data_IF_720646331500
#
_entry.id   IF_720646331500
#
_cell.length_a   1.000
_cell.length_b   1.000
_cell.length_c   1.000
_cell.angle_alpha   90.00
_cell.angle_beta   90.00
_cell.angle_gamma   90.00
#
_symmetry.space_group_name_H-M   'P 1'
#
loop_
_entity.id
_entity.type
_entity.pdbx_description
1 polymer ?
#
# COMPACT_ATOMS: atom_id res chain seq x y z
N UNK A 1 3.67 -4.94 -14.27
CA UNK A 1 1.91 -5.00 -14.56
C UNK A 1 1.64 -5.62 -13.53
N UNK A 2 0.61 -5.16 -12.52
CA UNK A 2 0.10 -6.04 -11.48
C UNK A 2 -0.92 -6.89 -12.06
N UNK A 3 -0.89 -8.05 -11.30
CA UNK A 3 -1.29 -9.82 -11.88
C UNK A 3 -3.11 -8.88 -12.44
N UNK A 4 -3.37 -9.47 -12.98
CA UNK A 4 -4.70 -9.12 -13.81
C UNK A 4 -5.50 -10.70 -13.76
N UNK A 5 -6.84 -10.65 -14.18
CA UNK A 5 -7.86 -11.89 -14.69
C UNK A 5 -7.81 -11.52 -16.17
N UNK A 6 -7.33 -12.41 -16.80
CA UNK A 6 -6.47 -12.20 -18.27
C UNK A 6 -7.76 -12.15 -19.47
N UNK A 7 -8.83 -13.44 -18.59
CA UNK A 7 -9.83 -13.95 -19.39
C UNK A 7 -11.22 -13.18 -19.04
N UNK A 8 -10.98 -11.69 -18.34
CA UNK A 8 -12.20 -11.54 -17.60
C UNK A 8 -12.28 -10.16 -17.96
N UNK A 9 -13.71 -9.61 -18.29
CA UNK A 9 -13.89 -8.11 -18.35
C UNK A 9 -13.27 -7.56 -17.44
N UNK A 10 -13.18 -6.41 -17.09
CA UNK A 10 -12.18 -6.01 -15.90
C UNK A 10 -13.41 -5.19 -14.55
N UNK A 11 -14.67 -5.46 -15.33
CA UNK A 11 -16.21 -5.29 -14.61
C UNK A 11 -16.06 -6.09 -13.74
N UNK A 12 -15.83 -7.18 -14.19
CA UNK A 12 -16.29 -8.04 -12.81
C UNK A 12 -15.00 -8.45 -12.26
N UNK A 13 -13.99 -7.93 -11.86
CA UNK A 13 -12.79 -8.29 -11.03
C UNK A 13 -13.06 -8.40 -10.25
N UNK A 14 -13.88 -7.43 -9.25
CA UNK A 14 -14.08 -7.27 -8.05
C UNK A 14 -15.07 -8.20 -7.83
N UNK A 15 -15.67 -9.55 -8.37
CA UNK A 15 -16.38 -10.30 -8.68
C UNK A 15 -16.27 -11.28 -8.44
N UNK A 16 -14.94 -11.61 -9.08
CA UNK A 16 -13.88 -13.07 -9.13
C UNK A 16 -12.76 -12.95 -8.38
N UNK A 17 -12.56 -11.81 -8.09
CA UNK A 17 -11.20 -11.84 -6.76
C UNK A 17 -11.41 -11.15 -5.87
N UNK A 18 -10.53 -11.79 -4.43
CA UNK A 18 -10.52 -10.63 -3.64
C UNK A 18 -9.43 -9.69 -4.08
N UNK A 19 -9.45 -8.26 -4.07
CA UNK A 19 -8.37 -7.55 -3.76
C UNK A 19 -8.18 -6.88 -2.49
N UNK A 20 -6.95 -6.98 -2.12
CA UNK A 20 -6.68 -5.95 -0.96
C UNK A 20 -6.02 -4.72 -1.13
N UNK A 21 -6.42 -3.39 -0.81
CA UNK A 21 -5.61 -2.64 -0.75
C UNK A 21 -4.12 -2.33 0.11
N UNK A 22 -2.98 -2.12 -0.43
CA UNK A 22 -1.64 -1.59 0.45
C UNK A 22 -1.93 -0.54 1.45
N UNK A 23 -1.85 -0.30 2.58
CA UNK A 23 -2.09 0.66 3.24
C UNK A 23 -0.67 0.81 3.86
N UNK A 24 -0.53 2.49 3.97
CA UNK A 24 1.39 2.53 4.06
C UNK A 24 1.83 2.84 4.88
N UNK A 25 1.45 1.84 6.36
CA UNK A 25 1.62 1.34 7.57
C UNK A 25 2.82 0.46 7.27
N UNK A 26 4.36 0.86 8.15
CA UNK A 26 5.29 0.12 7.90
C UNK A 26 5.92 -0.04 9.34
N UNK A 27 6.34 -1.33 9.75
CA UNK A 27 6.92 -1.41 10.70
C UNK A 27 8.12 -2.35 10.51
N UNK A 28 9.18 -1.54 10.68
CA UNK A 28 10.57 -2.35 10.72
C UNK A 28 11.38 -2.74 12.07
N UNK A 29 12.71 -3.65 11.94
CA UNK A 29 13.91 -3.80 12.27
C UNK A 29 15.28 -2.45 12.13
N UNK A 30 15.38 -2.17 12.85
CA UNK A 30 16.23 -1.08 13.18
C UNK A 30 17.60 -1.28 12.15
N UNK A 31 18.00 -2.19 12.13
CA UNK A 31 18.99 -2.63 11.74
C UNK A 31 18.72 -3.05 9.80
N UNK A 32 17.47 -3.52 9.60
CA UNK A 32 16.83 -3.69 8.43
C UNK A 32 16.58 -2.52 7.64
N UNK A 33 16.03 -1.24 8.32
CA UNK A 33 15.45 -0.09 8.04
C UNK A 33 16.68 0.64 7.63
N UNK A 34 17.74 0.06 8.46
CA UNK A 34 19.59 0.81 7.88
C UNK A 34 19.99 0.18 6.76
N UNK A 35 19.89 -0.74 6.28
CA UNK A 35 20.48 -1.63 5.21
C UNK A 35 19.81 -1.14 3.93
N UNK A 36 18.48 -1.30 3.89
CA UNK A 36 17.40 -1.17 3.34
C UNK A 36 17.07 0.30 2.52
N UNK A 37 17.24 1.25 3.28
CA UNK A 37 17.49 2.89 2.90
C UNK A 37 19.26 2.60 1.62
N UNK A 38 20.29 1.87 2.20
CA UNK A 38 20.95 2.39 1.46
C UNK A 38 21.08 1.57 -0.24
N UNK A 39 19.92 1.09 -0.07
CA UNK A 39 19.79 0.73 -1.43
C UNK A 39 18.93 1.28 -2.75
N UNK A 40 20.05 1.08 -4.16
CA UNK A 40 19.60 2.53 -5.05
C UNK A 40 17.96 1.93 -5.17
N UNK A 41 17.84 2.61 -6.10
CA UNK A 41 16.20 2.46 -6.84
C UNK A 41 16.32 1.08 -7.74
N UNK A 42 15.25 0.31 -7.82
CA UNK A 42 15.32 -0.83 -8.58
C UNK A 42 14.32 -0.79 -9.95
N UNK A 43 14.55 -1.77 -10.50
CA UNK A 43 14.05 -1.29 -11.50
C UNK A 43 12.36 -1.30 -11.87
N UNK A 44 11.45 -2.57 -10.45
CA UNK A 44 10.21 -2.15 -10.76
C UNK A 44 9.59 -1.18 -9.61
N UNK A 45 10.63 -0.59 -8.73
CA UNK A 45 10.39 0.70 -7.85
C UNK A 45 9.83 1.75 -8.94
N UNK A 46 11.05 2.10 -9.59
CA UNK A 46 10.75 3.07 -10.73
C UNK A 46 9.71 3.06 -12.01
N UNK A 47 9.43 1.75 -12.40
CA UNK A 47 8.01 1.36 -13.43
C UNK A 47 6.94 1.80 -12.51
N UNK A 48 6.75 1.13 -11.54
CA UNK A 48 5.28 1.49 -10.98
C UNK A 48 5.08 2.22 -9.57
N UNK A 49 6.26 3.20 -9.19
CA UNK A 49 6.32 4.13 -8.69
C UNK A 49 6.32 3.47 -6.86
N UNK A 50 6.58 2.46 -6.41
CA UNK A 50 6.51 1.80 -5.38
C UNK A 50 7.86 1.28 -4.90
N UNK A 51 8.16 2.02 -3.81
CA UNK A 51 9.20 2.01 -2.65
C UNK A 51 9.69 0.33 -2.12
N UNK A 52 8.92 0.19 -1.65
CA UNK A 52 8.52 -1.41 -1.42
C UNK A 52 8.88 -2.61 -2.50
N UNK A 53 8.73 -2.28 -3.52
CA UNK A 53 9.58 -3.09 -4.54
C UNK A 53 10.76 -3.08 -4.80
N UNK A 54 11.52 -2.25 -4.04
CA UNK A 54 12.94 -2.54 -4.09
C UNK A 54 13.41 -3.44 -3.44
N UNK A 55 12.94 -3.41 -2.31
CA UNK A 55 13.48 -4.49 -1.00
C UNK A 55 13.36 -6.15 -1.68
N UNK A 56 11.60 -6.14 -2.49
CA UNK A 56 11.57 -7.21 -2.82
C UNK A 56 12.78 -7.60 -4.29
N UNK A 57 13.03 -6.76 -4.72
CA UNK A 57 14.15 -7.32 -6.09
C UNK A 57 15.48 -7.28 -5.00
N UNK A 58 15.53 -7.12 -4.00
CA UNK A 58 16.70 -7.57 -3.20
C UNK A 58 16.93 -8.29 -2.20
N UNK A 59 15.67 -9.32 -2.69
CA UNK A 59 15.31 -10.51 -1.48
C UNK A 59 15.17 -10.05 -0.33
N UNK A 60 14.71 -9.09 -0.18
CA UNK A 60 13.95 -8.38 1.08
C UNK A 60 12.66 -9.17 1.49
N UNK A 61 11.83 -9.82 2.70
CA UNK A 61 10.83 -10.36 3.09
C UNK A 61 9.92 -9.37 3.47
N UNK A 62 8.53 -9.15 2.88
CA UNK A 62 7.56 -8.07 3.36
C UNK A 62 6.22 -9.18 3.81
N UNK A 63 6.04 -9.24 5.59
CA UNK A 63 4.99 -9.70 5.96
C UNK A 63 3.80 -8.59 5.83
N UNK A 64 2.76 -9.05 5.41
CA UNK A 64 1.24 -8.46 5.41
C UNK A 64 0.66 -8.73 6.13
N UNK A 65 -0.23 -8.15 6.84
CA UNK A 65 -1.73 -8.34 7.68
C UNK A 65 -2.85 -7.45 7.35
N UNK A 66 -3.67 -8.13 7.60
CA UNK A 66 -5.23 -7.83 7.59
C UNK A 66 -5.74 -6.97 8.29
N UNK A 67 -5.89 -5.75 8.32
CA UNK A 67 -6.35 -4.60 9.09
C UNK A 67 -8.01 -4.36 9.24
N UNK A 68 -8.85 -4.75 10.17
CA UNK A 68 -10.15 -4.05 10.00
C UNK A 68 -10.26 -2.46 10.15
N UNK A 69 -9.35 -1.59 10.17
CA UNK A 69 -9.00 -0.37 10.08
C UNK A 69 -9.24 0.05 8.58
N UNK A 70 -9.90 1.21 8.38
CA UNK A 70 -9.72 1.38 7.06
C UNK A 70 -8.69 2.58 7.66
N UNK A 71 -7.94 3.14 6.39
CA UNK A 71 -7.15 4.53 7.00
C UNK A 71 -7.89 5.30 5.99
N UNK A 72 -8.17 6.69 7.04
CA UNK A 72 -8.54 8.35 5.84
C UNK A 72 -7.03 8.61 5.94
N UNK A 73 -6.63 9.00 4.82
CA UNK A 73 -6.16 10.00 4.63
C UNK A 73 -6.08 11.52 4.73
N UNK A 74 -6.00 12.79 5.01
CA UNK A 74 -6.13 13.81 4.85
C UNK A 74 -5.04 14.86 4.17
N UNK A 75 -5.51 14.97 2.67
CA UNK A 75 -4.55 15.19 1.92
C UNK A 75 -4.80 16.81 1.44
N UNK A 76 -6.76 16.96 1.17
CA UNK A 76 -7.19 18.24 1.06
C UNK A 76 -7.78 18.96 2.06
N UNK A 77 -8.04 20.12 1.99
CA UNK A 77 -9.32 20.62 2.97
C UNK A 77 -10.45 19.73 3.17
N UNK A 78 -10.92 19.01 1.97
CA UNK A 78 -12.09 18.87 1.53
C UNK A 78 -12.19 17.01 2.63
N UNK A 79 -11.24 17.11 2.50
CA UNK A 79 -10.65 15.26 3.32
C UNK A 79 -10.98 15.77 4.84
N UNK A 80 -10.30 16.83 4.93
CA UNK A 80 -10.54 17.31 6.79
C UNK A 80 -12.11 17.27 6.70
N UNK A 81 -12.89 18.31 6.25
CA UNK A 81 -14.61 18.55 6.57
C UNK A 81 -14.97 17.23 6.14
N UNK A 82 -14.71 16.33 5.82
CA UNK A 82 -15.57 14.66 5.32
C UNK A 82 -15.13 14.23 6.89
N UNK A 83 -13.93 13.96 7.46
CA UNK A 83 -13.27 13.60 8.88
C UNK A 83 -13.97 14.50 9.92
N UNK A 84 -14.00 15.45 10.01
CA UNK A 84 -14.49 16.31 10.93
C UNK A 84 -16.61 15.94 11.23
N UNK A 85 -17.02 16.11 9.88
CA UNK A 85 -18.34 15.56 9.93
C UNK A 85 -18.67 13.78 10.47
N UNK A 86 -17.49 12.76 10.21
CA UNK A 86 -17.39 11.55 10.36
C UNK A 86 -18.04 11.57 12.07
N UNK A 87 -17.61 12.44 12.78
CA UNK A 87 -17.50 12.28 14.25
C UNK A 87 -16.02 11.74 15.14
N UNK A 88 -15.39 10.85 13.95
CA UNK A 88 -14.20 10.02 14.57
C UNK A 88 -13.34 11.19 15.54
N UNK A 89 -13.23 11.98 15.03
CA UNK A 89 -12.47 12.89 16.05
C UNK A 89 -13.07 13.79 17.42
N UNK A 90 -14.27 13.15 17.62
CA UNK A 90 -15.00 13.82 18.88
C UNK A 90 -15.18 12.38 19.75
N UNK A 91 -14.47 11.32 19.54
CA UNK A 91 -14.32 10.28 20.66
C UNK A 91 -13.11 10.23 21.59
#
# INVERSE_FOLDING_TARGET
PIPYLRQQPKEVWHLKHNYYLHIGLYAYRSDILRQISTLKPSSLELAESLEQLRWLENNYKITVRLSKHDSIGIDSPEDLERVLQSGLLNK
#
